data_IF_257318058984
#
_entry.id   IF_257318058984
#
_cell.length_a   1.000
_cell.length_b   1.000
_cell.length_c   1.000
_cell.angle_alpha   90.00
_cell.angle_beta   90.00
_cell.angle_gamma   90.00
#
_symmetry.space_group_name_H-M   'P 1'
#
loop_
_entity.id
_entity.type
_entity.pdbx_description
1 polymer ?
#
# COMPACT_ATOMS: atom_id res chain seq x y z
N UNK A 1 -1.78 13.24 6.27
CA UNK A 1 -2.11 11.75 5.71
C UNK A 1 -1.39 11.04 6.67
N UNK A 2 -1.77 9.85 7.08
CA UNK A 2 -1.07 8.81 7.68
C UNK A 2 -0.93 7.74 6.96
N UNK A 3 0.62 6.77 6.71
CA UNK A 3 0.91 5.89 5.93
C UNK A 3 1.38 4.69 7.13
N UNK A 4 0.56 3.73 7.22
CA UNK A 4 1.29 2.80 8.17
C UNK A 4 1.83 1.99 7.53
N UNK A 5 3.43 1.01 7.62
CA UNK A 5 4.28 0.38 6.99
C UNK A 5 4.22 -0.66 8.36
N UNK A 6 4.60 -2.13 7.69
CA UNK A 6 5.15 -3.45 8.15
C UNK A 6 6.68 -3.67 7.81
N UNK A 7 7.61 -3.28 8.32
CA UNK A 7 8.83 -3.35 8.30
C UNK A 7 9.12 -5.17 8.25
N UNK A 8 10.19 -5.16 6.67
CA UNK A 8 10.41 -6.32 6.68
C UNK A 8 11.81 -6.75 5.93
N UNK A 9 12.60 -7.31 6.35
CA UNK A 9 13.89 -7.80 5.72
C UNK A 9 13.50 -8.05 4.34
N UNK A 10 12.69 -9.09 3.43
CA UNK A 10 12.48 -9.27 2.60
C UNK A 10 12.11 -8.03 1.38
N UNK A 11 11.50 -7.13 1.81
CA UNK A 11 11.12 -5.45 1.55
C UNK A 11 12.95 -4.59 0.71
N UNK A 12 14.22 -5.33 1.69
CA UNK A 12 15.26 -4.30 2.02
C UNK A 12 15.23 -2.94 1.86
N UNK A 13 14.83 -2.89 2.93
CA UNK A 13 14.29 -1.09 2.90
C UNK A 13 13.76 -0.40 2.03
N UNK A 14 13.53 -0.88 0.68
CA UNK A 14 13.15 -0.39 -0.70
C UNK A 14 11.63 0.72 -0.07
N UNK A 15 10.55 -0.29 0.59
CA UNK A 15 9.35 0.24 0.66
C UNK A 15 9.20 1.25 1.71
N UNK A 16 10.21 0.92 2.68
CA UNK A 16 10.43 2.39 3.88
C UNK A 16 11.05 3.42 3.38
N UNK A 17 12.14 3.30 2.70
CA UNK A 17 12.78 4.66 1.64
C UNK A 17 11.69 5.29 0.78
N UNK A 18 10.86 4.48 0.00
CA UNK A 18 10.09 5.08 -0.77
C UNK A 18 9.08 5.80 -0.32
N UNK A 19 8.66 5.24 0.77
CA UNK A 19 7.57 6.21 1.83
C UNK A 19 7.80 7.09 2.29
N UNK A 20 9.22 7.67 3.06
CA UNK A 20 9.51 8.36 3.94
C UNK A 20 9.83 9.72 2.72
N UNK A 21 9.81 9.47 1.37
CA UNK A 21 10.04 10.72 0.28
C UNK A 21 9.04 11.31 0.08
N UNK A 22 7.80 10.93 0.95
CA UNK A 22 6.44 11.40 0.83
C UNK A 22 6.26 12.22 2.23
N UNK A 23 5.78 13.14 1.78
CA UNK A 23 5.54 14.22 3.51
C UNK A 23 3.95 13.56 3.98
N UNK A 24 3.91 12.80 4.35
CA UNK A 24 3.26 11.85 4.65
C UNK A 24 4.15 11.11 6.76
N UNK A 25 2.91 11.00 7.57
CA UNK A 25 3.26 10.57 8.88
C UNK A 25 3.41 9.25 8.71
N UNK A 26 4.68 8.59 8.50
CA UNK A 26 4.86 7.07 8.65
C UNK A 26 5.09 6.75 10.08
N UNK A 27 4.17 5.22 9.81
CA UNK A 27 3.85 4.94 11.35
C UNK A 27 4.20 3.38 11.01
N UNK A 28 5.49 3.01 11.70
CA UNK A 28 5.93 1.92 11.68
C UNK A 28 5.28 0.72 12.93
N UNK A 29 4.28 -0.32 12.20
CA UNK A 29 4.37 -1.29 12.90
C UNK A 29 5.03 -2.56 12.92
N UNK A 30 5.02 -3.37 13.74
CA UNK A 30 5.89 -4.71 14.16
C UNK A 30 5.08 -5.72 12.91
N UNK A 31 5.99 -6.63 12.20
CA UNK A 31 5.56 -7.23 11.26
C UNK A 31 5.10 -7.96 11.27
N UNK A 32 3.78 -9.19 10.63
CA UNK A 32 3.05 -10.25 10.73
C UNK A 32 3.53 -10.70 9.70
N UNK A 33 3.19 -10.69 8.55
CA UNK A 33 3.67 -11.37 7.50
C UNK A 33 5.46 -10.77 7.16
N UNK A 34 6.28 -11.44 7.57
CA UNK A 34 8.10 -11.41 7.46
C UNK A 34 8.36 -12.26 6.01
N UNK A 35 7.93 -13.18 5.45
CA UNK A 35 8.96 -14.03 4.73
C UNK A 35 8.08 -13.95 3.25
N UNK A 36 7.51 -12.54 2.80
CA UNK A 36 6.48 -12.28 1.59
C UNK A 36 6.58 -10.62 1.29
N UNK A 37 7.24 -9.75 0.24
CA UNK A 37 7.15 -8.69 0.01
C UNK A 37 5.87 -8.07 0.04
N UNK A 38 6.31 -6.81 0.66
CA UNK A 38 4.85 -5.94 0.43
C UNK A 38 4.60 -5.80 -1.05
N UNK A 39 3.12 -6.13 -1.17
CA UNK A 39 2.67 -6.37 -2.34
C UNK A 39 1.08 -5.63 -2.45
N UNK A 40 0.16 -5.09 -1.27
CA UNK A 40 -1.15 -4.78 -1.20
C UNK A 40 -0.85 -3.69 -0.70
N UNK A 41 -1.88 -2.45 -0.93
CA UNK A 41 -2.24 -1.42 -0.17
C UNK A 41 -3.72 -1.65 -0.11
N UNK A 42 -4.23 -0.98 1.51
CA UNK A 42 -5.23 -0.76 1.82
C UNK A 42 -5.11 0.69 1.71
N UNK A 43 -6.45 1.14 2.34
CA UNK A 43 -7.26 2.58 2.45
C UNK A 43 -8.61 2.77 2.86
N UNK A 44 -8.29 3.86 4.01
CA UNK A 44 -9.50 4.00 4.51
C UNK A 44 -10.93 5.24 3.71
N UNK A 45 -11.92 5.07 4.22
CA UNK A 45 -13.12 4.95 3.41
C UNK A 45 -12.60 6.97 3.46
N UNK A 46 -12.19 7.55 4.50
CA UNK A 46 -11.89 9.27 4.09
C UNK A 46 -10.63 9.41 3.59
N UNK A 47 -10.02 8.89 2.68
CA UNK A 47 -8.69 8.77 2.02
C UNK A 47 -9.20 9.02 0.75
N UNK A 48 -8.93 10.67 0.14
CA UNK A 48 -8.42 10.34 -1.18
C UNK A 48 -7.77 9.43 -2.17
N UNK A 49 -8.52 8.95 -3.29
CA UNK A 49 -8.24 8.09 -4.85
C UNK A 49 -7.00 8.89 -5.27
N UNK A 50 -6.80 9.93 -5.23
CA UNK A 50 -5.55 10.70 -5.17
C UNK A 50 -4.08 10.15 -4.43
N UNK A 51 -4.55 10.41 -3.34
CA UNK A 51 -3.50 10.13 -2.33
C UNK A 51 -3.18 8.97 -2.38
N UNK A 52 -4.56 7.77 -2.71
CA UNK A 52 -3.68 6.51 -2.45
C UNK A 52 -2.85 6.22 -4.17
N UNK A 53 -3.29 6.77 -5.18
CA UNK A 53 -2.41 6.81 -6.24
C UNK A 53 -0.87 7.77 -6.12
N UNK A 54 -0.95 8.20 -5.18
CA UNK A 54 0.24 9.09 -5.11
C UNK A 54 1.25 7.84 -4.65
N UNK A 55 1.00 7.47 -2.98
CA UNK A 55 1.16 6.03 -2.83
C UNK A 55 2.23 4.63 -3.35
N UNK A 56 1.17 4.81 -4.19
CA UNK A 56 1.02 3.44 -5.28
C UNK A 56 2.07 3.60 -6.04
N UNK A 57 2.04 4.92 -6.97
CA UNK A 57 3.37 5.30 -7.87
C UNK A 57 4.43 5.57 -7.82
N UNK A 58 4.69 5.95 -6.02
CA UNK A 58 5.61 5.81 -5.28
C UNK A 58 6.17 4.79 -5.11
N UNK A 59 5.60 3.86 -4.64
CA UNK A 59 6.24 2.10 -4.58
C UNK A 59 6.23 1.75 -5.87
N UNK A 60 5.67 1.73 -6.81
CA UNK A 60 5.97 0.76 -8.05
C UNK A 60 6.81 1.26 -8.69
N UNK A 61 7.26 2.81 -8.81
CA UNK A 61 8.36 3.42 -9.35
C UNK A 61 9.80 3.49 -8.65
N UNK A 62 9.53 2.58 -7.31
CA UNK A 62 10.43 2.24 -6.55
C UNK A 62 10.92 0.74 -6.85
N UNK A 63 10.11 0.26 -7.56
CA UNK A 63 10.11 -1.17 -7.91
C UNK A 63 9.99 -2.09 -6.98
N UNK A 64 8.62 -2.03 -6.20
CA UNK A 64 7.89 -2.22 -5.19
C UNK A 64 6.62 -3.39 -6.57
N UNK A 65 6.58 -4.35 -5.93
CA UNK A 65 6.08 -5.30 -6.36
C UNK A 65 4.19 -4.97 -6.15
N UNK A 66 3.76 -3.80 -6.08
CA UNK A 66 2.55 -3.91 -5.81
C UNK A 66 1.31 -4.52 -6.77
N UNK A 67 0.56 -5.48 -6.25
CA UNK A 67 -0.33 -6.22 -6.86
C UNK A 67 -2.05 -5.90 -6.29
N UNK A 68 -2.04 -5.37 -5.57
CA UNK A 68 -3.44 -5.13 -5.23
C UNK A 68 -3.44 -3.62 -3.99
N UNK A 69 -4.33 -2.89 -4.73
CA UNK A 69 -5.14 -1.41 -4.32
C UNK A 69 -6.32 -1.55 -3.80
N UNK A 70 -7.13 -2.24 -2.67
CA UNK A 70 -8.15 -2.15 -2.24
C UNK A 70 -8.38 -1.12 -0.82
N UNK A 71 -10.05 -0.51 -0.49
CA UNK A 71 -10.09 -0.23 0.82
C UNK A 71 -10.45 -1.14 1.83
N UNK A 72 -9.92 -0.86 3.01
CA UNK A 72 -10.18 -1.53 4.50
C UNK A 72 -11.72 -2.86 4.45
N UNK A 73 -11.57 -3.72 4.60
CA UNK A 73 -12.71 -4.62 4.92
C UNK A 73 -13.95 -4.62 5.74
N UNK A 74 -13.42 -3.46 6.89
CA UNK A 74 -14.49 -3.51 7.73
C UNK A 74 -13.77 -2.01 8.31
N UNK A 75 -14.35 -1.14 9.25
CA UNK A 75 -14.10 -0.37 9.84
C UNK A 75 -12.91 -1.02 10.76
N UNK A 76 -11.72 -1.05 10.53
CA UNK A 76 -10.38 -0.79 11.62
C UNK A 76 -10.68 0.34 12.34
N UNK A 77 -10.84 0.65 13.62
CA UNK A 77 -10.64 1.61 14.61
C UNK A 77 -9.28 2.53 14.17
N UNK A 78 -9.88 3.77 13.80
CA UNK A 78 -9.09 5.05 13.61
C UNK A 78 -8.21 4.67 11.79
N UNK A 79 -9.02 4.03 11.05
CA UNK A 79 -8.35 3.47 9.71
C UNK A 79 -9.07 4.41 8.81
N UNK A 80 -10.10 5.59 8.86
CA UNK A 80 -10.79 5.64 8.04
C UNK A 80 -9.55 7.27 7.24
N UNK A 81 -8.68 7.46 8.05
CA UNK A 81 -7.90 8.29 7.27
C UNK A 81 -6.37 8.06 7.21
N UNK A 82 -6.68 6.23 7.11
CA UNK A 82 -5.25 5.86 6.65
C UNK A 82 -4.76 5.09 5.62
N UNK A 83 -3.67 5.40 4.79
CA UNK A 83 -2.93 4.23 4.07
C UNK A 83 -2.04 3.49 4.31
N UNK A 84 -2.55 1.66 4.57
CA UNK A 84 -1.73 0.83 4.82
C UNK A 84 -0.84 0.19 3.93
N UNK A 85 0.40 -0.31 4.24
CA UNK A 85 1.16 -0.92 3.10
C UNK A 85 1.20 -2.20 3.38
N UNK A 86 1.43 -3.47 2.85
CA UNK A 86 1.57 -4.87 3.28
C UNK A 86 2.03 -5.38 2.98
N UNK A 87 1.96 -6.63 3.25
CA UNK A 87 1.85 -8.06 2.25
C UNK A 87 0.54 -8.87 2.60
N UNK A 88 -0.03 -9.54 1.76
CA UNK A 88 -0.83 -10.03 1.15
C UNK A 88 -1.29 -11.33 0.40
N UNK A 89 -0.93 -12.47 1.29
CA UNK A 89 -0.87 -14.06 0.63
C UNK A 89 -1.98 -14.24 -0.37
N UNK A 90 -2.90 -13.61 -0.45
CA UNK A 90 -3.93 -14.09 -1.22
C UNK A 90 -4.02 -13.43 -2.69
N UNK A 91 -3.05 -12.71 -2.88
CA UNK A 91 -2.61 -11.79 -3.98
C UNK A 91 -1.25 -12.18 -4.50
N UNK A 92 -0.88 -13.48 -3.51
CA UNK A 92 0.68 -13.83 -4.08
C UNK A 92 1.10 -13.95 -5.56
N UNK A 93 0.04 -14.51 -6.11
CA UNK A 93 -0.10 -15.23 -8.01
C UNK A 93 -0.95 -14.19 -8.76
N UNK A 94 -1.26 -13.12 -8.06
CA UNK A 94 -1.77 -11.88 -9.39
C UNK A 94 -0.29 -11.34 -10.23
N UNK A 95 -0.85 -10.78 -11.19
CA UNK A 95 0.32 -10.02 -12.03
C UNK A 95 0.16 -8.74 -10.51
N UNK A 96 1.79 -7.59 -10.96
CA UNK A 96 1.75 -6.69 -10.29
C UNK A 96 1.03 -5.57 -11.43
N UNK A 97 0.70 -4.38 -10.76
CA UNK A 97 0.14 -3.12 -11.09
C UNK A 97 1.19 -2.26 -11.94
N UNK A 98 0.77 -1.60 -12.78
CA UNK A 98 1.40 -0.59 -13.87
C UNK A 98 1.12 0.67 -13.34
N UNK A 99 2.27 1.37 -13.84
CA UNK A 99 1.83 2.76 -13.25
C UNK A 99 0.77 3.30 -14.32
N UNK A 100 0.70 2.72 -15.09
CA UNK A 100 -0.37 3.88 -16.30
C UNK A 100 -2.13 2.66 -15.77
N UNK A 101 -1.89 1.30 -15.10
CA UNK A 101 -3.02 0.79 -14.87
C UNK A 101 -3.24 1.56 -13.23
N UNK A 102 -2.92 2.56 -12.21
CA UNK A 102 -3.33 2.85 -11.21
C UNK A 102 -3.45 4.53 -11.72
N UNK A 103 -2.60 4.85 -12.68
CA UNK A 103 -3.29 6.62 -12.71
C UNK A 103 -4.25 6.25 -13.68
N UNK A 104 -5.30 5.38 -14.97
CA UNK A 104 -6.31 5.58 -15.27
C UNK A 104 -7.30 5.28 -14.33
N UNK A 105 -6.91 4.47 -13.62
CA UNK A 105 -8.49 4.27 -11.97
C UNK A 105 -9.17 5.43 -11.57
N UNK A 106 -10.57 5.31 -12.16
CA UNK A 106 -11.06 6.41 -10.93
C UNK A 106 -11.38 6.27 -9.75
N UNK A 107 -11.50 4.74 -9.53
CA UNK A 107 -11.64 4.39 -8.11
C UNK A 107 -11.03 2.70 -7.67
N UNK A 108 -10.90 2.36 -6.54
CA UNK A 108 -10.70 0.82 -6.30
C UNK A 108 -11.91 0.06 -5.04
N UNK A 109 -11.99 -1.27 -5.54
CA UNK A 109 -13.16 -1.77 -5.06
C UNK A 109 -11.94 -2.77 -4.28
N UNK A 110 -12.90 -3.86 -3.72
CA UNK A 110 -12.69 -4.61 -2.74
C UNK A 110 -11.97 -6.23 -3.69
N UNK A 111 -12.39 -6.29 -4.93
CA UNK A 111 -11.55 -7.18 -5.34
C UNK A 111 -10.61 -6.76 -6.65
N UNK A 112 -10.08 -5.36 -6.75
CA UNK A 112 -8.86 -4.60 -7.18
C UNK A 112 -7.97 -5.47 -7.06
#
# INVERSE_FOLDING_TARGET
MIVEYFPKDVDNGVVEKALRTLDYQLILRPTVVADMPSNSIWFGSEVSIKEVKLVAEKLISSGVKIKAIRPFNKKVEFSDLLIRVGADPEVKNRPSLTLEEVRGKSSFTRDD
#
